data_IF_623914860553
#
_entry.id   IF_623914860553
#
_cell.length_a   1.000
_cell.length_b   1.000
_cell.length_c   1.000
_cell.angle_alpha   90.00
_cell.angle_beta   90.00
_cell.angle_gamma   90.00
#
_symmetry.space_group_name_H-M   'P 1'
#
loop_
_entity.id
_entity.type
_entity.pdbx_description
1 polymer ?
#
# COMPACT_ATOMS: atom_id res chain seq x y z
N UNK A 1 9.83 16.83 -16.36
CA UNK A 1 9.92 17.06 -15.17
C UNK A 1 10.01 15.90 -14.70
N UNK A 2 11.60 15.35 -14.40
CA UNK A 2 11.29 14.04 -13.60
C UNK A 2 10.84 13.71 -12.60
N UNK A 3 10.32 13.26 -11.64
CA UNK A 3 9.34 13.02 -10.62
C UNK A 3 10.39 11.80 -10.05
N UNK A 4 11.30 12.12 -9.04
CA UNK A 4 12.08 10.94 -8.79
C UNK A 4 10.92 10.22 -7.44
N UNK A 5 10.36 8.85 -7.83
CA UNK A 5 9.58 8.12 -6.69
C UNK A 5 10.21 7.04 -6.08
N UNK A 6 10.29 7.41 -5.06
CA UNK A 6 10.79 6.19 -3.79
C UNK A 6 10.39 4.71 -3.66
N UNK A 7 11.36 3.89 -4.15
CA UNK A 7 10.70 2.52 -4.03
C UNK A 7 10.37 2.10 -2.82
N UNK A 8 10.16 1.06 -2.62
CA UNK A 8 9.33 0.67 -1.17
C UNK A 8 10.74 0.40 0.05
N UNK A 9 11.82 -0.18 -0.82
CA UNK A 9 13.07 -0.83 -0.18
C UNK A 9 13.60 1.02 0.57
N UNK A 10 13.68 1.73 0.04
CA UNK A 10 14.29 2.89 0.34
C UNK A 10 12.77 3.78 1.56
N UNK A 11 11.70 3.57 0.74
CA UNK A 11 10.63 4.09 2.19
C UNK A 11 10.87 3.45 3.24
N UNK A 12 11.11 1.39 3.03
CA UNK A 12 10.99 0.60 4.29
C UNK A 12 12.48 1.53 4.97
N UNK A 13 13.99 1.36 4.99
CA UNK A 13 14.63 1.93 5.27
C UNK A 13 14.34 3.13 6.13
N UNK A 14 13.53 3.96 5.56
CA UNK A 14 13.00 5.35 6.31
C UNK A 14 12.49 5.04 7.42
N UNK A 15 11.46 4.80 6.89
CA UNK A 15 10.37 4.45 8.30
C UNK A 15 10.88 3.70 9.20
N UNK A 16 11.93 2.77 8.98
CA UNK A 16 12.68 1.96 10.28
C UNK A 16 13.55 2.69 11.09
N UNK A 17 13.87 4.18 10.13
CA UNK A 17 14.63 5.18 11.38
C UNK A 17 13.45 5.62 11.83
N UNK A 18 12.25 5.94 11.68
CA UNK A 18 11.11 7.00 12.35
C UNK A 18 11.00 6.32 13.64
N UNK A 19 10.53 7.06 14.36
CA UNK A 19 10.25 6.70 15.88
C UNK A 19 9.13 5.51 15.57
N UNK A 20 9.26 4.42 16.91
CA UNK A 20 7.79 3.64 16.94
C UNK A 20 6.75 3.84 17.60
N UNK A 21 6.65 5.29 18.28
CA UNK A 21 5.62 5.67 18.67
C UNK A 21 4.67 6.38 16.96
N UNK A 22 5.31 6.00 16.01
CA UNK A 22 4.29 6.51 14.87
C UNK A 22 2.45 5.92 15.19
N UNK A 23 1.61 6.22 15.55
CA UNK A 23 -0.02 5.98 15.32
C UNK A 23 -0.76 6.38 14.10
N UNK A 24 0.08 7.28 13.36
CA UNK A 24 -0.35 6.91 11.81
C UNK A 24 -0.17 7.38 10.68
N UNK A 25 0.15 6.63 9.84
CA UNK A 25 0.82 6.40 8.34
C UNK A 25 0.16 6.57 7.23
N UNK A 26 0.29 7.42 6.52
CA UNK A 26 -0.76 7.89 5.21
C UNK A 26 0.74 7.61 4.31
N UNK A 27 0.34 6.49 2.99
CA UNK A 27 1.37 6.65 2.09
C UNK A 27 0.20 6.85 0.47
N UNK A 28 0.57 7.88 -0.54
CA UNK A 28 0.39 7.72 -1.20
C UNK A 28 1.20 7.94 -2.37
N UNK A 29 1.14 6.77 -3.28
CA UNK A 29 2.39 6.17 -4.56
C UNK A 29 1.83 5.76 -5.79
N UNK A 30 2.32 6.10 -6.49
CA UNK A 30 2.20 5.90 -8.34
C UNK A 30 2.63 4.75 -8.61
N UNK A 31 2.04 3.92 -9.61
CA UNK A 31 2.59 2.91 -10.58
C UNK A 31 3.99 2.15 -10.97
N UNK A 32 5.06 2.28 -10.11
CA UNK A 32 6.09 2.37 -10.81
C UNK A 32 6.55 1.33 -9.56
N UNK A 33 6.25 1.42 -8.43
CA UNK A 33 6.68 0.12 -7.31
C UNK A 33 5.47 -0.54 -7.12
N UNK A 34 5.12 -1.81 -7.57
CA UNK A 34 3.98 -2.50 -6.97
C UNK A 34 4.22 -3.12 -6.02
N UNK A 35 5.41 -3.59 -5.16
CA UNK A 35 6.02 -3.86 -4.09
C UNK A 35 5.25 -2.77 -3.13
N UNK A 36 4.49 -1.62 -3.33
CA UNK A 36 4.12 -0.98 -2.36
C UNK A 36 2.50 -1.86 -2.01
N UNK A 37 2.02 -2.82 -2.95
CA UNK A 37 0.89 -3.63 -2.89
C UNK A 37 1.14 -4.97 -2.30
N UNK A 38 2.58 -5.29 -1.35
CA UNK A 38 2.63 -6.42 -1.18
C UNK A 38 2.74 -6.30 0.27
N UNK A 39 1.38 -6.95 0.82
CA UNK A 39 0.66 -7.27 1.56
C UNK A 39 1.71 -7.84 3.17
N UNK A 40 2.44 -8.67 2.62
CA UNK A 40 3.58 -9.62 3.61
C UNK A 40 4.52 -8.50 4.24
N UNK A 41 4.88 -7.75 3.15
CA UNK A 41 5.71 -6.66 3.80
C UNK A 41 5.44 -5.64 4.11
N UNK A 42 4.12 -5.27 4.42
CA UNK A 42 3.41 -4.24 5.39
C UNK A 42 3.32 -4.47 6.55
N UNK A 43 2.84 -6.05 6.47
CA UNK A 43 2.59 -6.47 8.08
C UNK A 43 4.13 -6.63 8.98
N UNK A 44 5.04 -7.04 8.00
CA UNK A 44 6.54 -7.76 8.90
C UNK A 44 6.44 -5.70 9.29
N UNK A 45 6.88 -4.56 8.47
CA UNK A 45 6.76 -3.55 8.58
C UNK A 45 5.98 -2.60 9.87
N UNK A 46 4.59 -3.34 9.93
CA UNK A 46 3.80 -3.00 10.82
C UNK A 46 3.94 -3.63 12.27
N UNK A 47 4.27 -4.78 12.42
CA UNK A 47 4.22 -5.40 13.96
C UNK A 47 5.54 -5.38 14.06
N UNK A 48 6.74 -4.99 13.55
CA UNK A 48 8.39 -5.15 14.26
C UNK A 48 8.77 -3.01 14.51
N UNK A 49 8.74 -2.25 13.24
CA UNK A 49 8.87 -0.81 13.60
C UNK A 49 8.12 -0.28 14.14
N UNK A 50 6.73 -0.32 13.84
CA UNK A 50 5.78 0.42 14.07
C UNK A 50 4.79 -0.10 15.07
N UNK A 51 5.08 -0.70 16.01
CA UNK A 51 4.14 -1.81 16.71
C UNK A 51 2.94 -0.70 17.38
N UNK A 52 2.93 0.91 17.54
CA UNK A 52 1.91 1.36 17.85
C UNK A 52 1.23 2.43 16.40
N UNK A 53 1.62 1.55 15.70
CA UNK A 53 0.25 1.94 14.65
C UNK A 53 -0.79 1.79 14.53
N UNK A 54 -2.46 2.82 15.10
CA UNK A 54 -3.11 2.84 14.84
C UNK A 54 -3.87 2.75 13.79
N UNK A 55 -3.40 3.35 13.32
CA UNK A 55 -3.97 3.74 11.91
C UNK A 55 -2.91 3.66 10.36
N UNK A 56 -3.69 2.79 9.28
CA UNK A 56 -2.97 2.64 8.13
C UNK A 56 -3.57 2.71 7.03
N UNK A 57 -3.23 4.16 5.94
CA UNK A 57 -3.89 4.14 4.76
C UNK A 57 -2.82 4.28 3.98
N UNK A 58 -3.15 3.37 2.51
CA UNK A 58 -2.16 3.18 1.31
C UNK A 58 -3.26 4.09 0.04
N UNK A 59 -2.61 4.41 -0.50
CA UNK A 59 -3.03 4.44 -1.58
C UNK A 59 -2.01 4.51 -3.07
N UNK A 60 -2.91 3.55 -3.77
CA UNK A 60 -1.50 3.18 -5.23
C UNK A 60 -2.58 3.56 -6.02
N UNK A 61 -1.64 4.25 -7.05
CA UNK A 61 -2.46 4.80 -8.21
C UNK A 61 -1.59 4.10 -9.68
N UNK A 62 -2.59 2.99 -9.56
CA UNK A 62 -2.03 2.49 -11.49
C UNK A 62 -2.80 2.99 -12.37
N UNK A 63 -1.74 3.36 -13.52
CA UNK A 63 -2.56 4.08 -14.56
C UNK A 63 -3.19 3.16 -15.86
N UNK A 64 -4.27 3.19 -16.22
CA UNK A 64 -4.83 2.38 -16.99
C UNK A 64 -3.83 2.80 -18.34
N UNK A 65 -2.34 1.60 -18.69
CA UNK A 65 -1.76 1.87 -20.00
C UNK A 65 -2.65 1.33 -21.30
N UNK A 66 -3.24 1.66 -21.93
CA UNK A 66 -3.65 1.44 -23.29
C UNK A 66 -3.08 0.46 -24.05
N UNK A 67 -1.90 0.16 -24.08
CA UNK A 67 -1.10 -0.92 -24.31
C UNK A 67 -0.91 -2.11 -23.73
N UNK A 68 -0.81 -1.89 -22.00
CA UNK A 68 -1.12 -2.74 -21.81
C UNK A 68 -2.53 -3.87 -20.95
N UNK A 69 -2.75 -4.49 -21.73
CA UNK A 69 -4.32 -4.83 -22.05
C UNK A 69 -4.49 -5.78 -20.34
N UNK A 70 -3.51 -6.06 -19.61
CA UNK A 70 -3.02 -5.84 -18.30
C UNK A 70 -3.57 -5.68 -16.84
N UNK A 71 -4.47 -4.77 -16.28
CA UNK A 71 -4.01 -4.41 -15.06
C UNK A 71 -2.92 -5.29 -14.66
N UNK A 72 -1.98 -4.31 -13.79
CA UNK A 72 -1.35 -5.23 -12.56
C UNK A 72 -2.03 -6.24 -11.98
N UNK A 73 -3.34 -5.81 -11.46
CA UNK A 73 -4.16 -7.14 -10.97
C UNK A 73 -4.24 -8.09 -11.52
N UNK A 74 -3.39 -8.63 -11.27
CA UNK A 74 -3.59 -10.58 -11.31
C UNK A 74 -4.21 -10.82 -9.89
N UNK A 75 -4.75 -12.90 -9.62
CA UNK A 75 -4.50 -12.73 -7.99
C UNK A 75 -4.32 -12.72 -7.06
N UNK A 76 -3.03 -12.16 -7.24
CA UNK A 76 -2.10 -11.92 -6.13
C UNK A 76 -2.61 -10.81 -5.60
N UNK A 77 -3.48 -9.89 -5.57
CA UNK A 77 -4.09 -8.97 -4.63
C UNK A 77 -4.76 -9.67 -3.59
N UNK A 78 -5.28 -10.59 -3.58
CA UNK A 78 -5.97 -11.70 -2.68
C UNK A 78 -4.86 -11.18 -0.92
N UNK A 79 -3.66 -10.87 -0.95
CA UNK A 79 -2.81 -10.43 0.00
C UNK A 79 -3.18 -10.17 1.19
N UNK A 80 -3.80 -9.08 0.97
CA UNK A 80 -4.70 -8.12 2.10
C UNK A 80 -6.06 -8.81 2.73
N UNK A 81 -6.38 -9.74 2.28
CA UNK A 81 -7.20 -10.61 3.11
C UNK A 81 -7.08 -11.36 4.19
N UNK A 82 -5.64 -11.65 4.64
CA UNK A 82 -5.75 -12.80 5.93
C UNK A 82 -5.88 -12.16 7.27
N UNK A 83 -5.91 -12.49 8.43
CA UNK A 83 -6.71 -12.29 9.68
C UNK A 83 -5.88 -10.95 10.05
N UNK A 84 -4.92 -11.08 10.10
CA UNK A 84 -4.25 -9.47 10.40
C UNK A 84 -4.84 -8.25 9.74
N UNK A 85 -5.47 -8.21 8.74
CA UNK A 85 -5.93 -7.14 8.16
C UNK A 85 -7.70 -6.74 8.55
N UNK A 86 -8.25 -8.05 8.77
CA UNK A 86 -9.53 -8.14 9.51
C UNK A 86 -9.22 -8.21 10.79
N UNK A 87 -8.53 -8.63 11.66
CA UNK A 87 -8.80 -7.93 13.16
C UNK A 87 -8.85 -6.56 13.10
N UNK A 88 -7.83 -6.06 12.35
CA UNK A 88 -7.44 -4.62 12.37
C UNK A 88 -8.78 -3.53 11.57
N UNK A 89 -9.47 -4.74 11.13
CA UNK A 89 -10.53 -3.88 10.31
C UNK A 89 -10.38 -2.76 8.95
N UNK A 90 -9.05 -3.53 8.67
CA UNK A 90 -8.40 -3.01 7.46
C UNK A 90 -8.64 -3.28 6.71
N UNK A 91 -9.35 -2.63 5.31
CA UNK A 91 -10.08 -3.35 4.04
C UNK A 91 -8.87 -2.76 2.92
N UNK A 92 -8.82 -3.54 2.20
CA UNK A 92 -8.32 -3.52 0.28
C UNK A 92 -9.77 -3.34 -0.40
N UNK A 93 -9.45 -2.13 -1.23
CA UNK A 93 -10.46 -1.90 -2.17
C UNK A 93 -9.78 -1.32 -3.26
N UNK A 94 -10.34 -1.53 -4.38
CA UNK A 94 -10.20 -1.05 -5.45
C UNK A 94 -10.72 0.19 -6.43
N UNK A 95 -10.67 1.22 -6.45
CA UNK A 95 -11.26 2.01 -7.57
C UNK A 95 -11.46 2.35 -8.82
N UNK A 96 -11.81 1.40 -9.61
CA UNK A 96 -11.84 1.71 -11.40
C UNK A 96 -12.40 3.30 -11.28
N UNK A 97 -11.57 3.75 -12.51
CA UNK A 97 -12.01 4.77 -13.05
C UNK A 97 -11.90 4.66 -14.83
N UNK A 98 -12.22 5.49 -15.46
CA UNK A 98 -12.21 5.45 -17.14
C UNK A 98 -10.59 5.21 -17.49
N UNK A 99 -9.42 6.08 -16.60
CA UNK A 99 -7.81 5.86 -16.89
C UNK A 99 -7.01 5.61 -15.83
N UNK A 100 -7.64 5.33 -14.99
CA UNK A 100 -7.21 4.76 -13.66
C UNK A 100 -7.53 3.51 -12.70
N UNK A 101 -6.86 2.43 -12.23
CA UNK A 101 -7.00 1.82 -10.71
C UNK A 101 -6.36 2.18 -9.82
N UNK A 102 -7.36 2.76 -8.25
CA UNK A 102 -6.50 3.18 -7.50
C UNK A 102 -6.89 1.79 -6.50
N UNK A 103 -6.25 1.46 -5.38
CA UNK A 103 -5.78 0.70 -5.01
C UNK A 103 -5.81 1.23 -3.79
N UNK A 104 -6.61 0.87 -2.50
CA UNK A 104 -6.69 1.16 -0.91
C UNK A 104 -6.57 0.56 -0.22
N UNK A 105 -5.65 0.76 0.83
CA UNK A 105 -5.92 -0.05 2.36
C UNK A 105 -6.21 1.23 3.19
N UNK A 106 -7.15 0.39 4.06
CA UNK A 106 -7.38 1.73 5.28
C UNK A 106 -8.89 1.27 6.25
N UNK A 107 -8.75 2.04 7.07
CA UNK A 107 -9.79 1.36 8.60
C UNK A 107 -11.17 1.41 7.84
N UNK A 108 -12.26 0.30 8.34
CA UNK A 108 -13.54 0.58 7.49
C UNK A 108 -14.33 1.81 8.06
N UNK A 109 -15.33 2.01 7.54
CA UNK A 109 -15.90 3.76 8.04
C UNK A 109 -17.37 2.64 8.36
#
# INVERSE_FOLDING_TARGET
MHMYYAKFDEFEIFIRKIYSKLKVLHVNTYFQDITFLNASRWRKLILQPLPQLEEFYLRYYERADPVYKYSIYNDKLNQFVPSFWIERQWIFEAVINNESIIYLVGPYR
#
